data_IF_025361294913
#
_entry.id   IF_025361294913
#
_cell.length_a   1.000
_cell.length_b   1.000
_cell.length_c   1.000
_cell.angle_alpha   90.00
_cell.angle_beta   90.00
_cell.angle_gamma   90.00
#
_symmetry.space_group_name_H-M   'P 1'
#
loop_
_entity.id
_entity.type
_entity.pdbx_description
1 polymer ?
#
# COMPACT_ATOMS: atom_id res chain seq x y z
N UNK A 1 -21.97 -13.14 -14.50
CA UNK A 1 -23.18 -13.04 -13.66
C UNK A 1 -22.66 -12.40 -12.55
N UNK A 2 -21.06 -12.21 -12.09
CA UNK A 2 -21.16 -11.12 -10.69
C UNK A 2 -21.11 -9.39 -11.25
N UNK A 3 -20.84 -9.11 -12.29
CA UNK A 3 -21.29 -7.49 -12.67
C UNK A 3 -22.34 -6.96 -12.14
N UNK A 4 -23.81 -7.34 -12.37
CA UNK A 4 -24.68 -6.88 -12.57
C UNK A 4 -25.24 -7.40 -10.85
N UNK A 5 -24.97 -7.77 -10.27
CA UNK A 5 -25.30 -8.31 -8.68
C UNK A 5 -24.12 -6.74 -7.80
N UNK A 6 -23.39 -6.48 -8.49
CA UNK A 6 -22.44 -5.14 -8.08
C UNK A 6 -23.27 -3.59 -8.17
N UNK A 7 -23.77 -3.64 -9.46
CA UNK A 7 -24.25 -2.85 -9.52
C UNK A 7 -25.55 -2.65 -8.72
N UNK A 8 -26.62 -3.56 -8.60
CA UNK A 8 -27.50 -4.04 -8.13
C UNK A 8 -27.69 -3.39 -6.84
N UNK A 9 -26.20 -3.71 -5.63
CA UNK A 9 -26.08 -3.84 -4.54
C UNK A 9 -25.70 -1.85 -4.06
N UNK A 10 -25.41 -1.50 -5.30
CA UNK A 10 -24.78 0.19 -5.02
C UNK A 10 -25.73 1.14 -5.44
N UNK A 11 -26.45 0.87 -6.07
CA UNK A 11 -27.98 1.59 -6.52
C UNK A 11 -28.76 1.13 -5.32
N UNK A 12 -29.19 0.28 -4.35
CA UNK A 12 -29.72 -0.14 -3.21
C UNK A 12 -29.39 0.43 -2.25
N UNK A 13 -27.66 0.98 -2.04
CA UNK A 13 -26.92 1.70 -0.61
C UNK A 13 -27.32 3.06 -0.85
N UNK A 14 -27.47 3.84 -2.21
CA UNK A 14 -27.48 5.30 -2.78
C UNK A 14 -28.86 5.52 -2.42
N UNK A 15 -29.96 4.54 -2.24
CA UNK A 15 -31.27 4.71 -2.08
C UNK A 15 -31.67 4.75 -1.09
N UNK A 16 -30.77 4.43 0.39
CA UNK A 16 -30.98 4.36 1.42
C UNK A 16 -30.32 5.47 2.54
N UNK A 17 -29.36 5.69 1.72
CA UNK A 17 -28.64 6.79 2.10
C UNK A 17 -29.36 8.51 1.82
N UNK A 18 -30.13 8.24 0.56
CA UNK A 18 -30.80 9.76 0.12
C UNK A 18 -32.16 9.77 1.33
N UNK A 19 -32.98 8.51 1.59
CA UNK A 19 -33.80 8.47 2.62
C UNK A 19 -32.94 9.11 3.85
N UNK A 20 -32.40 8.87 4.48
CA UNK A 20 -31.94 8.89 5.56
C UNK A 20 -31.26 10.13 5.73
N UNK A 21 -31.02 11.32 4.45
CA UNK A 21 -30.86 12.49 4.40
C UNK A 21 -31.76 13.45 4.23
N UNK A 22 -33.18 13.04 4.03
CA UNK A 22 -34.64 13.44 4.02
C UNK A 22 -35.30 13.52 5.21
N UNK A 23 -34.78 12.97 6.22
CA UNK A 23 -35.59 12.79 7.43
C UNK A 23 -37.17 12.33 7.64
N UNK A 24 -37.62 10.74 6.77
CA UNK A 24 -38.50 10.37 6.46
C UNK A 24 -38.62 9.26 7.14
N UNK A 25 -39.52 8.93 7.81
CA UNK A 25 -39.41 7.48 8.67
C UNK A 25 -39.42 6.68 8.00
N UNK A 26 -38.71 5.51 8.16
CA UNK A 26 -38.44 4.52 7.09
C UNK A 26 -39.41 3.25 6.46
N UNK A 27 -40.69 3.84 7.72
CA UNK A 27 -41.82 2.37 7.44
C UNK A 27 -42.68 2.62 5.86
N UNK A 28 -42.93 4.43 6.21
CA UNK A 28 -43.74 4.57 4.66
C UNK A 28 -43.01 4.23 3.36
N UNK A 29 -41.46 4.27 3.48
CA UNK A 29 -41.37 4.11 1.83
C UNK A 29 -40.70 2.52 1.34
N UNK A 30 -40.89 1.44 2.37
CA UNK A 30 -41.04 0.28 1.84
C UNK A 30 -41.95 -0.32 1.36
N UNK A 31 -43.25 0.30 1.41
CA UNK A 31 -44.18 -0.50 0.60
C UNK A 31 -44.75 0.12 -0.25
N UNK A 32 -43.90 0.31 -1.16
CA UNK A 32 -44.68 1.14 -2.21
C UNK A 32 -43.70 0.46 -3.39
N UNK A 33 -42.64 -0.01 -2.98
CA UNK A 33 -41.48 -0.83 -4.43
C UNK A 33 -42.36 -2.45 -4.96
N UNK A 34 -43.02 -2.00 -5.65
CA UNK A 34 -43.44 -3.21 -7.00
C UNK A 34 -42.60 -2.99 -8.00
N UNK A 35 -40.95 -4.22 -7.53
CA UNK A 35 -40.38 -3.85 -9.16
C UNK A 35 -41.36 -4.63 -10.22
N UNK A 36 -41.57 -3.83 -11.34
CA UNK A 36 -42.06 -4.22 -12.95
C UNK A 36 -40.64 -5.18 -13.28
N UNK A 37 -40.68 -6.27 -13.64
CA UNK A 37 -39.87 -7.41 -14.68
C UNK A 37 -38.84 -6.31 -15.77
N UNK A 38 -38.16 -6.32 -16.19
CA UNK A 38 -37.58 -5.28 -17.34
C UNK A 38 -38.06 -4.25 -18.20
N UNK A 39 -37.76 -3.39 -17.68
CA UNK A 39 -38.00 -2.18 -18.44
C UNK A 39 -36.68 -1.96 -18.96
N UNK A 40 -36.39 -1.26 -20.16
CA UNK A 40 -35.14 -0.49 -21.41
C UNK A 40 -35.43 0.94 -20.04
N UNK A 41 -33.75 0.93 -20.01
CA UNK A 41 -33.51 2.27 -19.34
C UNK A 41 -33.87 3.80 -20.10
N UNK A 42 -34.64 4.44 -19.11
CA UNK A 42 -35.06 5.36 -19.57
C UNK A 42 -33.97 6.50 -19.37
N UNK A 43 -34.46 7.47 -20.32
CA UNK A 43 -33.41 8.60 -20.31
C UNK A 43 -33.07 9.25 -19.66
N UNK A 44 -31.61 9.67 -19.08
CA UNK A 44 -31.02 10.49 -17.50
C UNK A 44 -31.96 11.59 -17.53
N UNK A 45 -32.87 12.26 -18.09
CA UNK A 45 -33.57 13.30 -18.02
C UNK A 45 -34.26 13.72 -16.75
N UNK A 46 -34.49 12.83 -16.10
CA UNK A 46 -35.62 12.91 -15.21
C UNK A 46 -35.52 12.82 -13.67
N UNK A 47 -34.25 13.07 -13.46
CA UNK A 47 -33.53 12.87 -12.13
C UNK A 47 -33.02 14.79 -11.61
N UNK A 48 -34.32 15.53 -11.24
CA UNK A 48 -33.86 16.64 -10.96
C UNK A 48 -33.28 16.66 -9.45
N UNK A 49 -31.79 17.08 -9.84
CA UNK A 49 -30.97 17.42 -8.59
C UNK A 49 -29.79 16.12 -7.41
N UNK A 50 -29.59 16.07 -8.40
CA UNK A 50 -28.08 15.30 -8.15
C UNK A 50 -26.70 15.92 -8.13
N UNK A 51 -26.79 16.15 -6.76
CA UNK A 51 -25.40 17.10 -6.62
C UNK A 51 -24.28 17.25 -7.87
N UNK A 52 -24.08 18.36 -8.30
CA UNK A 52 -23.24 18.09 -9.81
C UNK A 52 -21.36 17.30 -8.86
N UNK A 53 -21.32 16.77 -7.83
CA UNK A 53 -20.18 16.32 -7.96
C UNK A 53 -20.72 14.53 -8.34
N UNK A 54 -21.96 14.25 -8.17
CA UNK A 54 -22.56 12.88 -8.36
C UNK A 54 -22.59 12.87 -10.02
N UNK A 55 -22.45 13.61 -10.64
CA UNK A 55 -23.19 13.94 -12.01
C UNK A 55 -21.64 13.75 -12.18
N UNK A 56 -20.76 14.88 -12.18
CA UNK A 56 -19.26 14.44 -12.40
C UNK A 56 -18.95 13.03 -12.44
N UNK A 57 -18.81 12.49 -11.28
CA UNK A 57 -18.79 10.80 -11.00
C UNK A 57 -19.39 9.94 -12.56
N UNK A 58 -20.91 9.81 -12.50
CA UNK A 58 -21.24 9.43 -13.93
C UNK A 58 -20.95 9.31 -15.07
N UNK A 59 -20.60 10.77 -15.11
CA UNK A 59 -20.03 11.46 -17.18
C UNK A 59 -17.95 10.47 -17.15
N UNK A 60 -17.93 10.57 -15.60
CA UNK A 60 -16.78 10.31 -15.61
C UNK A 60 -16.09 8.77 -15.89
N UNK A 61 -17.64 8.32 -15.23
CA UNK A 61 -17.06 6.14 -15.88
C UNK A 61 -17.69 6.03 -16.97
N UNK A 62 -18.28 6.97 -17.67
CA UNK A 62 -18.53 6.62 -18.87
C UNK A 62 -17.86 6.60 -20.29
N UNK A 63 -16.39 7.80 -19.71
CA UNK A 63 -15.15 8.12 -20.95
C UNK A 63 -13.83 7.40 -20.32
N UNK A 64 -14.06 6.51 -18.91
CA UNK A 64 -12.89 5.33 -19.17
C UNK A 64 -12.38 4.58 -20.38
N UNK A 65 -10.69 5.53 -20.96
CA UNK A 65 -10.31 4.23 -21.63
C UNK A 65 -10.57 2.76 -20.86
N UNK A 66 -10.95 1.96 -21.83
CA UNK A 66 -11.57 0.50 -21.54
C UNK A 66 -9.49 -0.15 -21.66
N UNK A 67 -9.02 -0.37 -20.61
CA UNK A 67 -7.85 -0.87 -20.45
C UNK A 67 -7.71 -2.07 -21.71
N UNK A 68 -7.30 -2.20 -22.65
CA UNK A 68 -7.20 -2.83 -23.77
C UNK A 68 -5.65 -3.74 -23.10
N UNK A 69 -5.74 -5.15 -23.18
CA UNK A 69 -4.99 -6.22 -22.67
C UNK A 69 -3.20 -5.78 -22.93
N UNK A 70 -2.94 -5.15 -22.38
CA UNK A 70 -1.74 -4.22 -21.71
C UNK A 70 -1.18 -4.27 -20.37
N UNK A 71 0.56 -3.97 -20.31
CA UNK A 71 0.43 -3.35 -19.04
C UNK A 71 -0.32 -2.11 -18.99
N UNK A 72 0.06 -1.52 -17.78
CA UNK A 72 -0.26 -0.09 -17.73
C UNK A 72 0.57 1.18 -17.93
N UNK A 73 0.91 0.90 -19.32
CA UNK A 73 1.17 1.96 -20.00
C UNK A 73 1.35 3.00 -19.87
N UNK A 74 -0.04 3.79 -20.23
CA UNK A 74 -0.48 5.25 -19.86
C UNK A 74 -0.04 5.05 -18.32
N UNK A 75 -0.10 4.80 -17.00
CA UNK A 75 0.42 5.06 -15.70
C UNK A 75 1.97 5.41 -15.94
N UNK A 76 2.84 4.30 -16.47
CA UNK A 76 4.06 4.16 -16.36
C UNK A 76 4.79 5.41 -17.27
N UNK A 77 4.22 5.95 -18.41
CA UNK A 77 4.50 7.00 -18.99
C UNK A 77 3.85 8.19 -17.97
N UNK A 78 3.07 8.68 -17.23
CA UNK A 78 3.12 9.56 -16.34
C UNK A 78 4.13 9.48 -15.14
N UNK A 79 4.41 8.24 -14.70
CA UNK A 79 4.97 8.36 -13.86
C UNK A 79 6.33 8.34 -13.82
N UNK A 80 6.67 8.18 -15.51
CA UNK A 80 8.50 8.40 -16.06
C UNK A 80 8.52 10.08 -15.98
N UNK A 81 7.26 10.86 -16.82
CA UNK A 81 7.25 12.29 -17.07
C UNK A 81 7.17 13.17 -15.40
N UNK A 82 6.60 12.58 -14.30
CA UNK A 82 6.33 12.93 -13.44
C UNK A 82 7.89 12.73 -12.46
N UNK A 83 8.02 11.63 -12.34
CA UNK A 83 9.96 11.27 -11.64
C UNK A 83 11.02 12.21 -12.41
N UNK A 84 10.73 12.32 -13.87
CA UNK A 84 11.88 12.76 -14.65
C UNK A 84 12.18 14.14 -14.60
N UNK A 85 10.97 15.21 -13.78
CA UNK A 85 10.92 16.33 -13.60
C UNK A 85 10.87 16.66 -11.76
N UNK A 86 11.83 15.51 -11.17
CA UNK A 86 11.83 15.75 -9.85
C UNK A 86 13.19 15.33 -9.71
N UNK A 87 13.88 16.05 -8.34
CA UNK A 87 15.40 16.30 -8.00
C UNK A 87 15.46 14.76 -7.87
N UNK A 88 16.92 14.28 -7.39
CA UNK A 88 17.09 12.57 -6.85
C UNK A 88 17.10 11.98 -8.07
N UNK A 89 16.95 10.53 -7.31
CA UNK A 89 17.22 9.07 -8.36
C UNK A 89 15.49 8.41 -7.43
N UNK A 90 14.68 8.23 -8.42
CA UNK A 90 13.42 7.86 -8.13
C UNK A 90 13.39 6.14 -8.85
N UNK A 91 12.36 5.32 -7.76
CA UNK A 91 12.42 3.39 -8.21
C UNK A 91 10.86 4.06 -7.62
N UNK A 92 9.98 3.19 -9.03
CA UNK A 92 8.38 3.29 -8.30
C UNK A 92 8.25 2.04 -8.78
N UNK A 93 7.23 1.18 -8.15
CA UNK A 93 6.47 0.11 -8.47
C UNK A 93 4.87 0.22 -7.90
N UNK A 94 4.06 0.66 -8.95
CA UNK A 94 2.55 0.23 -8.74
C UNK A 94 1.70 -1.20 -9.11
N UNK A 95 1.33 -1.90 -8.58
CA UNK A 95 0.33 -2.91 -8.77
C UNK A 95 -0.54 -2.68 -8.41
N UNK A 96 -2.03 -2.98 -9.73
CA UNK A 96 -3.87 -3.25 -9.54
C UNK A 96 -3.78 -4.76 -8.67
N UNK A 97 -3.98 -4.50 -7.41
CA UNK A 97 -4.52 -5.82 -7.35
C UNK A 97 -5.64 -7.02 -7.24
N UNK A 98 -6.87 -6.09 -8.13
CA UNK A 98 -7.55 -6.43 -8.73
C UNK A 98 -7.28 -7.55 -9.76
N UNK A 99 -6.83 -6.40 -10.87
CA UNK A 99 -6.25 -7.30 -11.70
C UNK A 99 -4.85 -8.08 -12.09
N UNK A 100 -4.31 -8.06 -10.92
CA UNK A 100 -2.89 -8.60 -11.27
C UNK A 100 -2.00 -7.62 -11.90
N UNK A 101 -2.28 -6.52 -12.15
CA UNK A 101 -1.33 -5.63 -13.57
C UNK A 101 -0.32 -5.48 -12.45
N UNK A 102 0.65 -4.94 -13.40
CA UNK A 102 1.75 -3.85 -12.62
C UNK A 102 2.75 -3.12 -13.49
N UNK A 103 3.30 -1.94 -12.81
CA UNK A 103 4.29 -1.44 -13.75
C UNK A 103 5.12 -0.87 -12.76
N UNK A 104 6.48 -1.08 -13.10
CA UNK A 104 7.93 -0.80 -12.49
C UNK A 104 8.78 0.23 -13.38
N UNK A 105 9.00 0.84 -12.66
CA UNK A 105 10.43 2.09 -12.85
C UNK A 105 11.78 2.21 -12.13
N UNK A 106 12.99 1.64 -12.71
CA UNK A 106 14.07 1.39 -12.00
C UNK A 106 14.31 0.39 -11.26
N UNK A 107 13.82 -0.47 -10.99
CA UNK A 107 13.75 -2.16 -10.17
C UNK A 107 15.67 -2.06 -9.95
N UNK A 108 16.17 -1.80 -9.35
CA UNK A 108 17.45 -1.90 -9.05
C UNK A 108 17.25 -1.61 -7.57
N UNK A 109 18.51 -2.20 -6.96
CA UNK A 109 18.31 -2.53 -5.37
C UNK A 109 18.50 -1.04 -4.99
N UNK A 110 18.18 -0.26 -4.02
CA UNK A 110 18.08 0.43 -3.69
C UNK A 110 18.46 -0.17 -1.69
N UNK A 111 19.51 1.45 -1.39
CA UNK A 111 19.21 1.52 0.44
C UNK A 111 17.72 1.06 0.59
N UNK A 112 17.62 0.24 1.71
CA UNK A 112 16.37 -0.19 2.22
C UNK A 112 15.66 0.76 3.39
N UNK A 113 16.99 1.98 3.71
CA UNK A 113 16.58 2.30 5.06
C UNK A 113 15.61 1.59 5.91
N UNK A 114 14.13 2.15 6.72
CA UNK A 114 13.52 1.34 7.31
C UNK A 114 12.56 0.75 6.39
N UNK A 115 12.57 0.04 5.42
CA UNK A 115 11.66 -0.70 4.50
C UNK A 115 12.06 -2.19 5.02
N UNK A 116 13.05 -2.40 5.76
CA UNK A 116 13.90 -3.47 5.94
C UNK A 116 13.03 -4.51 6.56
N UNK A 117 12.47 -3.69 8.09
CA UNK A 117 12.14 -3.92 8.84
C UNK A 117 10.20 -4.58 8.40
N UNK A 118 10.37 -4.80 7.02
CA UNK A 118 9.22 -5.51 6.44
C UNK A 118 9.67 -6.94 6.36
N UNK A 119 10.94 -6.91 6.18
CA UNK A 119 11.37 -8.57 6.07
C UNK A 119 11.86 -8.94 7.87
N UNK A 120 12.33 -7.88 8.31
CA UNK A 120 12.37 -8.63 9.29
C UNK A 120 10.88 -9.16 10.45
N UNK A 121 10.31 -8.43 10.26
CA UNK A 121 8.19 -8.61 10.89
C UNK A 121 8.27 -10.21 10.37
N UNK A 122 8.44 -10.33 8.56
CA UNK A 122 7.77 -11.70 7.81
C UNK A 122 8.70 -12.93 8.23
N UNK A 123 10.07 -12.37 8.98
CA UNK A 123 11.03 -13.56 9.20
C UNK A 123 10.64 -13.59 10.85
N UNK A 124 10.54 -12.98 11.59
CA UNK A 124 9.82 -13.04 12.89
C UNK A 124 8.90 -13.64 12.78
N UNK A 125 7.73 -13.55 11.93
CA UNK A 125 6.12 -14.30 12.04
C UNK A 125 6.69 -15.47 11.46
N UNK A 126 7.36 -16.00 10.83
CA UNK A 126 8.42 -17.15 10.49
C UNK A 126 8.86 -17.83 11.57
N UNK A 127 9.38 -17.76 12.37
CA UNK A 127 9.98 -18.46 13.60
C UNK A 127 8.91 -18.46 14.70
N UNK A 128 7.87 -17.68 14.45
CA UNK A 128 6.53 -17.99 15.80
C UNK A 128 5.76 -18.94 15.34
N UNK A 129 5.69 -18.77 13.61
CA UNK A 129 4.80 -19.94 13.49
C UNK A 129 5.53 -21.47 12.84
N UNK A 130 6.74 -21.26 13.46
CA UNK A 130 7.38 -22.87 13.23
C UNK A 130 7.78 -22.89 15.27
N UNK A 131 6.68 -22.10 16.30
CA UNK A 131 6.85 -22.67 17.51
C UNK A 131 8.45 -22.18 18.08
N UNK A 132 9.25 -21.19 17.31
CA UNK A 132 10.93 -21.29 17.68
C UNK A 132 10.69 -20.21 18.90
N UNK A 133 9.80 -18.82 18.46
CA UNK A 133 9.92 -17.63 19.42
C UNK A 133 8.68 -17.73 19.88
N UNK A 134 8.53 -17.56 20.94
CA UNK A 134 7.05 -16.78 21.33
C UNK A 134 6.48 -15.38 20.75
N UNK A 135 5.63 -15.73 19.85
CA UNK A 135 4.75 -13.94 19.71
C UNK A 135 4.68 -12.85 21.10
N UNK A 136 4.50 -13.31 22.04
CA UNK A 136 4.24 -12.49 23.37
C UNK A 136 5.05 -11.84 23.32
N UNK A 137 6.94 -12.50 23.76
CA UNK A 137 8.11 -12.21 23.31
C UNK A 137 8.41 -10.63 22.32
N UNK A 138 7.65 -10.65 21.71
CA UNK A 138 8.51 -10.16 19.74
C UNK A 138 6.92 -8.91 20.22
N UNK A 139 5.87 -9.03 20.64
CA UNK A 139 5.09 -8.57 19.99
C UNK A 139 5.19 -6.72 20.38
N UNK A 140 5.96 -6.32 21.75
CA UNK A 140 6.01 -4.90 21.56
C UNK A 140 7.10 -4.20 20.73
N UNK A 141 7.79 -5.04 20.20
CA UNK A 141 9.18 -4.75 19.19
C UNK A 141 8.51 -4.73 18.17
N UNK A 142 7.46 -5.80 17.53
CA UNK A 142 6.74 -5.74 16.28
C UNK A 142 6.66 -5.09 15.69
N UNK A 143 5.29 -4.23 17.53
CA UNK A 143 4.50 -3.26 17.20
C UNK A 143 5.48 -1.91 17.02
N UNK A 144 6.29 -1.41 18.26
CA UNK A 144 7.25 -0.38 17.54
C UNK A 144 8.25 -0.28 16.06
N UNK A 145 8.16 -1.12 16.06
CA UNK A 145 9.12 -1.32 14.46
C UNK A 145 8.63 -0.53 13.52
N UNK A 146 7.17 -1.23 13.51
CA UNK A 146 6.17 -0.61 12.39
C UNK A 146 5.58 0.65 12.55
N UNK A 147 5.21 0.52 13.65
CA UNK A 147 4.51 1.98 13.42
C UNK A 147 4.67 2.99 13.90
N UNK A 148 5.74 2.89 14.78
CA UNK A 148 6.54 4.23 14.61
C UNK A 148 8.02 4.46 14.19
N UNK A 149 8.63 2.85 13.20
CA UNK A 149 9.89 2.78 12.59
C UNK A 149 11.15 2.74 13.80
N UNK A 150 10.79 2.45 14.76
CA UNK A 150 11.96 1.56 15.77
C UNK A 150 13.13 1.59 15.21
N UNK A 151 14.22 1.77 15.60
CA UNK A 151 15.46 1.19 15.29
C UNK A 151 16.31 0.44 16.18
N UNK A 152 15.67 0.70 17.51
CA UNK A 152 15.75 -0.05 18.96
C UNK A 152 15.01 -1.52 18.68
N UNK A 153 14.00 -1.47 18.30
CA UNK A 153 12.75 -3.02 18.02
C UNK A 153 13.43 -3.42 16.78
N UNK A 154 13.84 -2.84 15.68
CA UNK A 154 14.39 -3.40 14.58
C UNK A 154 15.33 -4.43 15.16
N UNK A 155 16.47 -3.82 15.94
CA UNK A 155 17.92 -4.15 16.15
C UNK A 155 17.41 -5.16 17.20
N UNK A 156 16.81 -5.47 18.39
CA UNK A 156 15.87 -6.29 19.67
C UNK A 156 15.59 -7.49 18.28
N UNK A 157 14.60 -7.12 17.58
CA UNK A 157 13.99 -8.43 16.85
C UNK A 157 15.31 -9.29 16.07
N UNK A 158 16.26 -8.50 15.21
CA UNK A 158 17.32 -9.21 14.57
C UNK A 158 18.05 -10.15 15.50
N UNK A 159 18.41 -9.30 16.86
CA UNK A 159 19.39 -10.15 17.92
C UNK A 159 18.18 -11.76 18.49
N UNK A 160 17.06 -11.82 18.26
CA UNK A 160 16.69 -13.07 18.26
C UNK A 160 16.16 -13.81 16.80
N UNK A 161 15.90 -13.29 15.85
CA UNK A 161 15.68 -14.13 14.58
C UNK A 161 17.27 -13.76 13.68
N UNK A 162 17.86 -13.08 13.53
CA UNK A 162 19.57 -13.44 13.15
C UNK A 162 19.07 -13.07 11.90
N UNK A 163 20.10 -11.69 11.12
CA UNK A 163 20.17 -10.73 10.47
C UNK A 163 20.55 -12.25 9.03
N UNK A 164 21.29 -13.13 9.30
CA UNK A 164 21.58 -14.35 8.39
C UNK A 164 20.16 -14.87 8.56
N UNK A 165 19.57 -15.15 9.24
CA UNK A 165 18.43 -15.89 8.95
C UNK A 165 17.16 -15.08 7.94
N UNK A 166 17.25 -13.80 8.10
CA UNK A 166 16.09 -13.20 7.61
C UNK A 166 16.67 -12.63 6.19
N UNK A 167 17.82 -12.67 5.74
CA UNK A 167 18.20 -12.88 4.72
C UNK A 167 18.10 -14.25 3.41
N UNK A 168 18.09 -15.38 4.00
CA UNK A 168 18.03 -16.60 3.97
C UNK A 168 16.30 -16.44 3.31
N UNK A 169 15.40 -16.06 4.40
CA UNK A 169 13.75 -16.03 4.36
C UNK A 169 13.66 -15.05 3.26
N UNK A 170 14.44 -14.07 3.22
CA UNK A 170 13.79 -13.07 2.32
C UNK A 170 14.36 -14.23 0.71
N UNK A 171 15.32 -14.76 0.45
CA UNK A 171 15.81 -15.41 -0.74
C UNK A 171 14.94 -16.74 -0.92
N UNK A 172 14.19 -17.53 0.15
CA UNK A 172 13.58 -18.30 0.33
C UNK A 172 12.46 -18.03 -0.22
N UNK A 173 12.08 -16.82 -0.22
CA UNK A 173 10.83 -16.12 -0.21
C UNK A 173 10.33 -15.18 -1.82
N UNK A 174 11.51 -15.46 -2.64
CA UNK A 174 11.75 -14.82 -3.55
C UNK A 174 12.43 -13.37 -4.15
N UNK A 175 12.46 -12.94 -2.75
CA UNK A 175 12.87 -11.59 -2.45
C UNK A 175 14.33 -11.09 -2.48
N UNK A 176 14.62 -11.38 -3.85
CA UNK A 176 15.95 -11.65 -4.53
C UNK A 176 17.23 -10.50 -4.15
N UNK A 177 16.59 -9.47 -3.90
CA UNK A 177 17.31 -7.99 -4.05
C UNK A 177 17.03 -7.84 -2.61
N UNK A 178 16.37 -8.38 -1.69
CA UNK A 178 16.79 -7.83 -1.00
C UNK A 178 17.91 -8.59 0.48
N UNK A 179 18.61 -7.90 1.20
CA UNK A 179 19.44 -8.40 2.07
C UNK A 179 19.52 -7.44 3.55
N UNK A 180 19.31 -8.23 4.59
CA UNK A 180 19.45 -7.71 6.38
C UNK A 180 21.22 -8.23 6.71
N UNK A 181 22.04 -7.02 6.55
CA UNK A 181 23.12 -7.05 6.78
C UNK A 181 24.04 -6.55 7.85
N UNK A 182 23.16 -5.64 8.87
CA UNK A 182 23.55 -4.54 9.17
C UNK A 182 22.21 -4.17 10.68
N UNK A 183 22.23 -4.08 11.86
CA UNK A 183 21.78 -3.15 12.73
C UNK A 183 21.37 -1.56 12.29
N UNK A 184 20.14 -0.96 12.55
CA UNK A 184 19.79 0.31 12.21
C UNK A 184 20.29 1.23 13.22
N UNK A 185 21.05 2.37 12.55
CA UNK A 185 21.68 3.40 13.85
C UNK A 185 20.34 5.18 13.12
N UNK A 186 19.87 5.75 13.96
CA UNK A 186 20.72 6.06 15.44
C UNK A 186 20.07 4.78 16.24
N UNK A 187 20.68 4.00 16.96
CA UNK A 187 19.77 3.24 18.24
C UNK A 187 20.72 2.94 19.60
N UNK A 188 20.11 2.71 20.76
CA UNK A 188 21.01 2.09 21.96
C UNK A 188 21.31 1.03 21.97
N UNK A 189 21.27 0.00 20.94
CA UNK A 189 21.46 -1.16 20.43
C UNK A 189 21.79 -2.20 19.23
N UNK A 190 22.11 -1.18 18.50
CA UNK A 190 23.11 -1.24 16.88
C UNK A 190 24.54 -2.25 17.51
N UNK A 191 24.98 -1.76 18.54
CA UNK A 191 26.61 -2.42 18.50
C UNK A 191 26.73 -3.94 18.04
N UNK A 192 27.53 -4.21 17.28
CA UNK A 192 27.96 -5.33 16.98
C UNK A 192 26.91 -6.16 15.96
N UNK A 193 25.93 -5.41 15.86
CA UNK A 193 25.19 -6.33 15.09
C UNK A 193 25.05 -5.83 13.51
N UNK A 194 25.79 -6.96 13.23
CA UNK A 194 26.03 -6.90 11.91
C UNK A 194 25.93 -8.51 11.38
N UNK A 195 26.14 -8.97 9.92
CA UNK A 195 26.86 -10.65 9.10
C UNK A 195 27.71 -11.11 9.28
N UNK A 196 28.00 -12.31 9.80
CA UNK A 196 28.98 -12.88 9.77
C UNK A 196 30.07 -12.39 9.07
N UNK A 197 30.10 -11.83 7.47
CA UNK A 197 30.75 -11.42 6.57
C UNK A 197 30.80 -9.88 6.53
N UNK A 198 30.45 -9.28 7.50
CA UNK A 198 30.15 -7.70 7.15
C UNK A 198 30.31 -7.26 5.85
N UNK A 199 29.83 -7.80 4.87
CA UNK A 199 29.75 -7.61 3.27
C UNK A 199 28.62 -7.06 3.09
N UNK A 200 28.22 -5.83 3.45
CA UNK A 200 27.74 -4.89 2.92
C UNK A 200 26.11 -4.27 3.45
N UNK A 201 25.47 -3.63 3.05
CA UNK A 201 24.79 -2.89 3.76
C UNK A 201 23.10 -3.55 3.25
N UNK A 202 22.03 -2.82 3.93
CA UNK A 202 20.88 -3.34 3.41
C UNK A 202 20.10 -2.63 2.80
N UNK A 203 19.86 -3.80 1.54
CA UNK A 203 19.34 -3.54 0.49
C UNK A 203 18.09 -3.81 0.01
N UNK A 204 17.11 -3.17 -0.90
CA UNK A 204 15.98 -3.59 -1.11
C UNK A 204 15.74 -3.19 -2.47
N UNK A 205 14.28 -3.55 -3.46
CA UNK A 205 14.15 -3.62 -4.66
C UNK A 205 12.78 -3.53 -4.52
N UNK A 206 11.96 -1.91 -4.99
CA UNK A 206 10.42 -1.64 -5.49
C UNK A 206 9.68 -2.85 -5.27
N UNK A 207 10.38 -3.54 -6.51
CA UNK A 207 9.38 -5.21 -6.84
C UNK A 207 9.09 -6.30 -5.74
N UNK A 208 10.60 -5.79 -4.65
CA UNK A 208 10.43 -7.02 -3.98
C UNK A 208 9.81 -6.73 -2.18
N UNK A 209 9.81 -4.97 -2.30
CA UNK A 209 8.53 -4.70 -1.45
C UNK A 209 7.06 -4.97 -1.85
N UNK A 210 6.93 -4.75 -3.14
CA UNK A 210 5.64 -4.86 -3.69
C UNK A 210 5.22 -5.88 -3.39
N UNK A 211 5.90 -6.91 -4.06
CA UNK A 211 5.62 -8.51 -3.43
C UNK A 211 5.70 -8.83 -2.39
N UNK A 212 6.26 -8.32 -1.42
CA UNK A 212 5.99 -8.34 0.35
C UNK A 212 4.83 -8.08 0.43
N UNK A 213 4.11 -6.89 0.20
CA UNK A 213 2.63 -6.18 0.67
C UNK A 213 1.90 -7.19 -0.24
N UNK A 214 2.25 -7.87 -0.99
CA UNK A 214 1.09 -8.30 -1.84
C UNK A 214 0.50 -9.61 -1.23
N UNK A 215 1.91 -10.20 -0.71
CA UNK A 215 1.65 -11.67 -0.23
C UNK A 215 0.73 -11.37 1.16
N UNK A 216 1.42 -10.03 2.33
CA UNK A 216 0.71 -9.85 3.19
C UNK A 216 -0.86 -9.74 3.24
N UNK A 217 -0.71 -9.12 1.77
CA UNK A 217 -2.73 -8.51 1.46
C UNK A 217 -3.73 -10.03 1.45
N UNK A 218 -2.72 -10.36 0.43
CA UNK A 218 -3.96 -11.94 0.17
C UNK A 218 -3.39 -13.08 1.33
N UNK A 219 -2.89 -12.59 2.29
CA UNK A 219 -2.82 -13.90 3.40
C UNK A 219 -1.88 -14.79 2.79
N UNK A 220 -1.23 -14.98 2.15
CA UNK A 220 -0.02 -15.75 2.00
C UNK A 220 1.40 -15.17 2.55
N UNK A 221 1.88 -14.75 3.50
CA UNK A 221 2.38 -14.19 4.16
C UNK A 221 3.05 -15.40 5.03
N UNK A 222 3.88 -16.20 5.13
CA UNK A 222 3.89 -17.58 6.40
C UNK A 222 2.61 -17.62 6.78
N UNK A 223 1.48 -16.99 6.64
CA UNK A 223 0.40 -17.95 7.15
C UNK A 223 -0.77 -17.17 6.93
N UNK A 224 -1.95 -17.04 7.02
CA UNK A 224 -3.33 -16.00 6.91
C UNK A 224 -3.37 -15.28 8.33
N UNK A 225 -3.33 -15.86 9.41
CA UNK A 225 -3.28 -15.33 10.64
C UNK A 225 -1.80 -14.18 10.65
N UNK A 226 -1.11 -14.77 9.95
CA UNK A 226 0.63 -13.81 10.49
C UNK A 226 -0.17 -12.91 9.37
N UNK A 227 -0.48 -13.17 8.18
CA UNK A 227 -0.40 -11.87 7.12
C UNK A 227 -1.63 -10.99 7.74
N UNK A 228 -2.45 -11.27 8.52
CA UNK A 228 -3.38 -10.61 9.11
C UNK A 228 -2.95 -9.74 10.07
N UNK A 229 -2.38 -10.06 11.06
CA UNK A 229 -1.42 -9.62 12.18
C UNK A 229 -0.46 -8.70 11.49
N UNK A 230 0.50 -8.74 10.72
CA UNK A 230 1.36 -8.28 9.76
C UNK A 230 0.25 -6.69 9.29
N UNK A 231 -0.40 -7.01 8.99
CA UNK A 231 -1.13 -5.96 7.84
C UNK A 231 -2.06 -5.14 9.04
N UNK A 232 -2.45 -5.56 10.26
CA UNK A 232 -2.88 -4.29 11.43
C UNK A 232 -1.94 -3.67 11.69
N UNK A 233 -0.49 -4.21 12.07
CA UNK A 233 0.68 -3.25 11.75
C UNK A 233 0.90 -2.23 11.08
N UNK A 234 0.94 -2.49 9.63
CA UNK A 234 1.44 -1.43 8.41
C UNK A 234 -0.17 -0.59 8.94
N UNK A 235 -1.74 -1.20 9.05
CA UNK A 235 -2.01 -0.08 8.80
C UNK A 235 -2.31 1.06 10.46
N UNK A 236 -1.48 0.68 11.42
CA UNK A 236 -1.32 1.22 12.64
C UNK A 236 -0.14 1.98 12.27
N UNK A 237 -0.12 2.11 11.50
CA UNK A 237 1.48 3.01 10.93
C UNK A 237 1.26 4.61 11.55
N UNK A 238 2.42 5.40 11.91
CA UNK A 238 1.45 6.81 12.80
C UNK A 238 2.52 7.60 11.65
N UNK A 239 3.72 7.38 10.62
CA UNK A 239 3.95 8.07 9.85
C UNK A 239 3.44 8.30 8.40
N UNK A 240 2.35 9.06 8.32
CA UNK A 240 1.09 9.45 7.41
C UNK A 240 1.38 9.96 6.01
N UNK A 241 2.65 11.34 6.06
CA UNK A 241 3.12 12.59 5.66
C UNK A 241 3.67 12.21 4.26
N UNK A 242 2.94 11.02 3.30
CA UNK A 242 4.26 10.86 2.22
C UNK A 242 2.51 10.26 1.16
N UNK A 243 2.78 8.89 0.69
CA UNK A 243 1.72 7.98 0.56
C UNK A 243 0.34 8.33 0.75
N UNK A 244 0.27 8.57 2.39
CA UNK A 244 -1.11 8.38 2.77
C UNK A 244 -1.78 9.62 2.62
N UNK A 245 -1.25 10.91 2.51
CA UNK A 245 -1.56 12.27 2.66
C UNK A 245 -1.22 12.47 0.96
N UNK A 246 -1.37 11.47 0.03
CA UNK A 246 -1.70 11.96 -1.50
C UNK A 246 -3.49 11.29 -1.99
N UNK A 247 -3.51 10.85 -0.89
CA UNK A 247 -4.90 10.04 -1.35
C UNK A 247 -5.94 10.55 -0.40
N UNK A 248 -7.33 10.96 -0.84
CA UNK A 248 -8.36 11.34 0.26
C UNK A 248 -8.65 10.96 1.44
N UNK A 249 -9.00 11.58 2.03
CA UNK A 249 -9.38 11.72 3.79
C UNK A 249 -10.42 10.33 3.80
N UNK A 250 -10.35 9.58 4.41
CA UNK A 250 -10.74 8.17 4.75
C UNK A 250 -10.74 6.95 3.91
N UNK A 251 -9.60 7.28 3.17
CA UNK A 251 -8.94 6.11 2.67
C UNK A 251 -8.28 5.31 3.11
N UNK A 252 -8.47 4.53 3.49
CA UNK A 252 -7.65 3.57 4.35
C UNK A 252 -6.09 2.98 3.82
N UNK A 253 -5.07 3.22 4.61
CA UNK A 253 -3.82 3.03 3.76
C UNK A 253 -2.43 1.95 4.85
N UNK A 254 -2.17 0.70 4.52
CA UNK A 254 -1.56 0.21 5.37
C UNK A 254 0.45 0.03 4.90
N UNK A 255 0.94 1.30 5.31
CA UNK A 255 2.39 1.80 5.06
C UNK A 255 2.98 1.53 5.70
N UNK A 256 4.46 1.76 5.33
CA UNK A 256 5.41 1.52 5.92
C UNK A 256 6.76 2.48 5.50
N UNK A 257 7.12 3.74 5.97
CA UNK A 257 8.24 4.77 5.57
C UNK A 257 9.79 4.43 5.76
N UNK A 258 10.29 4.39 4.84
CA UNK A 258 12.09 4.71 5.10
C UNK A 258 12.74 6.11 4.78
N UNK A 259 13.46 6.54 6.00
CA UNK A 259 13.86 7.89 5.99
C UNK A 259 15.24 7.47 6.47
N UNK A 260 16.26 7.87 5.86
CA UNK A 260 18.03 8.44 6.07
C UNK A 260 18.03 10.56 5.55
N UNK A 261 19.09 10.57 5.41
CA UNK A 261 19.67 11.71 5.00
C UNK A 261 19.66 11.94 3.48
N UNK A 262 19.49 10.89 2.45
CA UNK A 262 19.77 10.86 1.69
C UNK A 262 18.58 9.59 0.81
N UNK A 263 17.30 9.58 1.67
CA UNK A 263 16.40 8.01 1.12
C UNK A 263 15.22 9.48 2.13
N UNK A 264 14.04 9.14 1.14
CA UNK A 264 12.53 9.16 1.44
C UNK A 264 11.76 8.42 0.76
N UNK A 265 11.55 7.02 1.37
CA UNK A 265 10.45 5.71 0.83
C UNK A 265 9.45 6.00 1.76
N UNK A 266 8.68 5.60 0.86
CA UNK A 266 7.23 4.78 1.13
C UNK A 266 6.49 3.63 0.54
N UNK A 267 6.26 3.16 1.02
CA UNK A 267 5.39 1.77 0.36
C UNK A 267 3.95 1.37 1.28
N UNK A 268 2.98 0.96 0.60
CA UNK A 268 1.82 1.40 1.21
C UNK A 268 0.35 0.33 0.14
N UNK A 269 0.10 -0.26 0.66
CA UNK A 269 -1.27 -0.81 0.66
C UNK A 269 -2.64 0.39 0.27
N UNK A 270 -3.33 0.40 -0.49
CA UNK A 270 -3.91 1.89 -0.56
C UNK A 270 -5.71 0.78 -1.36
N UNK A 271 -6.22 1.16 0.04
CA UNK A 271 -7.95 0.44 0.08
C UNK A 271 -8.70 1.39 -0.95
N UNK A 272 -8.68 1.85 -2.23
CA UNK A 272 -9.84 2.61 -2.93
C UNK A 272 -11.16 2.25 -3.81
N UNK A 273 -11.50 3.43 -4.01
CA UNK A 273 -12.67 2.98 -4.55
C UNK A 273 -12.89 2.34 -5.24
N UNK A 274 -12.37 1.71 -6.27
CA UNK A 274 -11.92 1.13 -7.68
C UNK A 274 -11.78 -0.22 -7.86
N UNK A 275 -9.97 -0.15 -6.73
CA UNK A 275 -9.29 -1.21 -6.79
C UNK A 275 -8.64 -0.51 -6.15
N UNK A 276 -8.46 -2.02 -4.74
CA UNK A 276 -7.01 -1.67 -4.17
C UNK A 276 -5.51 -2.05 -4.84
N UNK A 277 -4.78 -1.19 -4.44
CA UNK A 277 -3.27 -1.53 -5.25
C UNK A 277 -2.41 -1.11 -4.08
N UNK A 278 -1.29 -1.73 -4.79
CA UNK A 278 0.14 -1.57 -3.70
C UNK A 278 0.84 -0.08 -4.95
N UNK A 279 1.22 0.83 -3.79
CA UNK A 279 2.02 1.18 -4.45
C UNK A 279 3.48 1.96 -3.91
N UNK A 280 5.13 1.44 -4.46
CA UNK A 280 6.11 1.47 -3.61
C UNK A 280 6.84 2.47 -4.16
N UNK A 281 7.62 3.72 -3.57
CA UNK A 281 8.27 4.72 -3.75
C UNK A 281 9.34 4.96 -2.99
N UNK A 282 10.74 4.20 -3.72
CA UNK A 282 12.15 4.46 -3.35
C UNK A 282 12.74 5.09 -3.89
N UNK A 283 13.73 6.36 -3.26
CA UNK A 283 14.30 7.98 -3.71
C UNK A 283 15.84 7.46 -2.61
N UNK A 284 16.64 8.44 -3.66
CA UNK A 284 18.34 8.40 -3.67
C UNK A 284 18.24 9.79 -3.70
N UNK A 285 18.75 10.43 -3.09
CA UNK A 285 18.90 12.18 -3.02
C UNK A 285 20.26 12.92 -2.71
N UNK A 286 20.48 13.74 -2.90
CA UNK A 286 22.45 14.13 -2.10
C UNK A 286 21.56 14.39 -0.84
N UNK A 287 22.92 14.06 0.12
CA UNK A 287 23.13 13.84 1.47
C UNK A 287 22.56 15.25 2.09
N UNK A 288 21.50 15.20 3.19
CA UNK A 288 21.10 16.04 3.86
C UNK A 288 19.21 16.67 3.03
N UNK A 289 19.14 16.08 1.89
CA UNK A 289 18.40 16.51 0.74
C UNK A 289 17.07 15.93 0.68
N UNK A 290 17.01 14.54 1.35
CA UNK A 290 15.82 13.39 0.90
C UNK A 290 14.59 14.10 1.54
N UNK A 291 14.43 14.62 2.41
CA UNK A 291 13.18 15.68 2.79
C UNK A 291 12.59 16.55 2.47
N UNK A 292 13.00 17.03 1.24
CA UNK A 292 13.01 18.02 0.03
C UNK A 292 11.66 17.11 -0.83
N UNK A 293 12.11 15.80 -0.78
CA UNK A 293 11.27 14.89 -1.89
C UNK A 293 9.89 14.59 -1.55
N UNK A 294 9.88 14.96 -0.07
CA UNK A 294 8.15 14.12 0.29
C UNK A 294 7.31 14.27 0.38
N UNK A 295 7.28 15.61 -0.40
CA UNK A 295 5.77 16.84 -1.15
C UNK A 295 5.54 15.67 -2.35
N UNK A 296 6.72 15.68 -3.32
CA UNK A 296 7.16 14.71 -4.37
C UNK A 296 6.59 13.52 -4.48
N UNK A 297 6.77 12.75 -3.35
CA UNK A 297 6.34 11.40 -2.95
C UNK A 297 4.85 11.62 -2.58
N UNK A 298 4.31 12.41 -1.92
CA UNK A 298 2.53 12.87 -2.07
C UNK A 298 2.34 12.90 -3.24
N UNK A 299 2.60 13.83 -4.26
CA UNK A 299 2.09 14.48 -5.50
C UNK A 299 2.03 12.95 -6.43
N UNK A 300 3.40 11.95 -6.09
CA UNK A 300 3.16 10.80 -6.95
C UNK A 300 2.34 9.68 -6.72
N UNK A 301 1.65 9.91 -5.31
CA UNK A 301 0.78 8.85 -4.74
C UNK A 301 -0.57 9.76 -4.51
N UNK A 302 -0.92 10.78 -5.18
CA UNK A 302 -1.95 11.89 -5.29
C UNK A 302 -2.17 11.26 -7.45
N UNK A 303 -1.41 11.34 -7.85
CA UNK A 303 -0.92 10.69 -9.45
C UNK A 303 -1.77 9.67 -9.96
N UNK A 304 -1.24 8.42 -9.11
CA UNK A 304 -1.75 6.83 -8.93
C UNK A 304 -3.13 7.09 -8.43
N UNK A 305 -3.43 7.58 -7.38
CA UNK A 305 -4.70 7.57 -6.74
C UNK A 305 -5.87 8.01 -7.82
N UNK A 306 -5.43 9.28 -8.29
CA UNK A 306 -6.55 9.72 -9.86
C UNK A 306 -6.78 8.50 -10.87
N UNK A 307 -5.67 7.80 -10.91
CA UNK A 307 -5.17 7.17 -12.49
C UNK A 307 -6.40 6.11 -12.24
N UNK A 308 -6.42 5.18 -11.12
CA UNK A 308 -7.21 4.48 -10.32
C UNK A 308 -8.79 4.94 -10.35
N UNK A 309 -8.90 5.81 -10.03
CA UNK A 309 -10.32 6.75 -9.40
C UNK A 309 -10.71 7.71 -9.63
N UNK A 310 -10.39 7.89 -11.12
CA UNK A 310 -10.99 9.50 -11.45
C UNK A 310 -10.88 9.04 -13.08
N UNK A 311 -11.37 8.52 -13.72
CA UNK A 311 -11.55 8.06 -15.07
C UNK A 311 -13.07 8.32 -14.91
#
# INVERSE_FOLDING_TARGET
>A
MGKLKKTACIAAMLVTMTALLLNTSSEEAVRTINMPEAAEAAPIELLPQIPQAIERIYLRAENLPKETDGELNSLREMLLAKTGSFNGEWSVYVKNLDSGRSVSINNGRVYAASLIKLYAMGAAYSKIEAGEISEESLANDLTNMITVSSNDAFNAIERTVGLEYTTDWCKENGYNDTFAKHGLNPSSNSWGLQTKTNDGTNYTSVEDVGRFLESVYRGECVSEEASAKMLELLKAQNKTQKIPAGVPDGIVTANKTGETDENCHDAAIVYSYECDYILVVMTTAESGKAWDLEPNVTELSALVYNYFNTT
#
